data_IF_258851664314
#
_entry.id   IF_258851664314
#
_cell.length_a   1.000
_cell.length_b   1.000
_cell.length_c   1.000
_cell.angle_alpha   90.00
_cell.angle_beta   90.00
_cell.angle_gamma   90.00
#
_symmetry.space_group_name_H-M   'P 1'
#
loop_
_entity.id
_entity.type
_entity.pdbx_description
1 polymer ?
#
# COMPACT_ATOMS: atom_id res chain seq x y z
N UNK A 1 -4.63 -7.54 -10.85
CA UNK A 1 -5.43 -8.50 -10.75
C UNK A 1 -6.39 -8.73 -12.34
N UNK A 2 -6.15 -10.01 -13.03
CA UNK A 2 -7.37 -9.87 -14.51
C UNK A 2 -8.70 -9.22 -13.89
N UNK A 3 -9.31 -9.14 -13.22
CA UNK A 3 -10.49 -9.75 -11.98
C UNK A 3 -10.90 -7.78 -11.37
N UNK A 4 -10.10 -7.61 -11.29
CA UNK A 4 -10.08 -6.40 -9.91
C UNK A 4 -9.61 -7.25 -8.35
N UNK A 5 -9.90 -6.36 -7.42
CA UNK A 5 -9.46 -6.49 -6.19
C UNK A 5 -10.79 -7.02 -5.54
N UNK A 6 -11.18 -7.94 -4.87
CA UNK A 6 -12.50 -7.94 -4.18
C UNK A 6 -11.82 -8.13 -2.66
N UNK A 7 -13.07 -7.96 -1.57
CA UNK A 7 -13.26 -8.57 -0.37
C UNK A 7 -14.46 -9.28 0.28
N UNK A 8 -14.07 -10.65 1.35
CA UNK A 8 -15.59 -10.95 1.64
C UNK A 8 -14.97 -11.25 2.73
N UNK A 9 -16.06 -11.26 4.05
CA UNK A 9 -16.27 -11.44 5.22
C UNK A 9 -15.66 -12.82 5.59
N UNK A 10 -15.19 -12.76 6.27
CA UNK A 10 -14.55 -14.77 7.06
C UNK A 10 -14.85 -14.53 8.40
N UNK A 11 -15.24 -15.81 8.73
CA UNK A 11 -15.71 -16.21 10.17
C UNK A 11 -14.59 -15.71 10.99
N UNK A 12 -15.06 -15.71 12.57
CA UNK A 12 -14.32 -14.92 13.50
C UNK A 12 -12.62 -15.70 13.26
N UNK A 13 -12.79 -17.01 13.42
CA UNK A 13 -11.59 -17.50 13.50
C UNK A 13 -10.69 -17.68 12.05
N UNK A 14 -11.45 -16.63 10.95
CA UNK A 14 -10.75 -16.69 9.43
C UNK A 14 -10.46 -17.88 8.92
N UNK A 15 -10.98 -19.14 9.16
CA UNK A 15 -11.11 -20.30 8.32
C UNK A 15 -11.88 -20.68 7.47
N UNK A 16 -12.87 -19.55 7.64
CA UNK A 16 -13.95 -20.23 5.73
C UNK A 16 -14.82 -18.68 5.97
N UNK A 17 -15.78 -18.95 5.01
CA UNK A 17 -16.27 -17.92 4.26
C UNK A 17 -17.69 -17.93 5.14
N UNK A 18 -18.03 -16.39 5.73
CA UNK A 18 -19.49 -16.34 6.63
C UNK A 18 -20.61 -16.60 5.64
N UNK A 19 -21.80 -17.74 6.29
CA UNK A 19 -22.30 -17.91 5.96
C UNK A 19 -23.17 -16.59 5.11
N UNK A 20 -23.46 -16.11 4.14
CA UNK A 20 -24.30 -15.35 3.52
C UNK A 20 -23.73 -14.03 2.90
N UNK A 21 -22.06 -13.93 3.32
CA UNK A 21 -21.01 -12.56 2.97
C UNK A 21 -21.34 -12.74 1.42
N UNK A 22 -21.34 -11.58 0.95
CA UNK A 22 -21.23 -10.76 -0.49
C UNK A 22 -19.69 -10.83 -0.53
N UNK A 23 -19.27 -11.18 -1.87
CA UNK A 23 -18.13 -11.21 -2.32
C UNK A 23 -18.44 -9.02 -2.84
N UNK A 24 -17.54 -8.11 -2.85
CA UNK A 24 -17.36 -6.95 -3.02
C UNK A 24 -16.31 -6.66 -3.57
N UNK A 25 -16.29 -6.28 -4.99
CA UNK A 25 -15.19 -5.37 -5.96
C UNK A 25 -15.06 -3.71 -4.73
N UNK A 26 -13.63 -3.98 -4.58
CA UNK A 26 -13.28 -2.49 -3.67
C UNK A 26 -11.94 -2.14 -4.58
N UNK A 27 -11.42 -2.79 -5.89
CA UNK A 27 -10.97 -2.05 -6.72
C UNK A 27 -10.53 -2.17 -8.11
N UNK A 28 -10.80 -1.95 -8.95
CA UNK A 28 -10.56 -2.46 -10.60
C UNK A 28 -9.21 -3.65 -10.75
N UNK A 29 -9.30 -3.24 -12.23
CA UNK A 29 -8.24 -4.15 -12.35
C UNK A 29 -6.51 -4.31 -12.94
N UNK A 30 -5.95 -2.82 -12.62
CA UNK A 30 -4.85 -2.35 -12.56
C UNK A 30 -4.55 -2.73 -11.12
N UNK A 31 -4.93 -3.08 -10.01
CA UNK A 31 -4.47 -3.47 -9.10
C UNK A 31 -3.96 -4.94 -8.22
N UNK A 32 -3.21 -4.87 -7.62
CA UNK A 32 -2.12 -6.38 -6.98
C UNK A 32 -1.63 -5.55 -5.68
N UNK A 33 -1.24 -6.92 -4.94
CA UNK A 33 0.25 -6.22 -3.66
C UNK A 33 -1.01 -5.68 -2.79
N UNK A 34 -2.35 -5.88 -2.02
CA UNK A 34 -3.04 -5.38 -1.27
C UNK A 34 -3.05 -5.43 0.22
N UNK A 35 -3.00 -4.39 0.62
CA UNK A 35 -3.41 -4.29 2.60
C UNK A 35 -4.38 -2.94 2.36
N UNK A 36 -5.38 -3.03 3.39
CA UNK A 36 -6.09 -2.09 4.15
C UNK A 36 -5.96 -1.76 5.64
N UNK A 37 -5.53 -0.65 5.24
CA UNK A 37 -4.97 0.35 6.96
C UNK A 37 -6.00 1.53 7.34
N UNK A 38 -6.47 1.55 8.67
CA UNK A 38 -7.39 2.24 9.21
C UNK A 38 -6.64 3.20 10.07
N UNK A 39 -7.06 3.77 9.74
CA UNK A 39 -6.63 5.19 10.32
C UNK A 39 -7.69 6.21 10.47
N UNK A 40 -8.29 6.72 12.16
CA UNK A 40 -9.24 7.40 12.21
C UNK A 40 -11.18 6.68 11.69
N UNK A 41 -11.89 7.86 10.89
CA UNK A 41 -12.68 7.00 10.47
C UNK A 41 -12.43 6.34 8.96
N UNK A 42 -11.56 5.93 8.65
CA UNK A 42 -11.08 6.13 7.33
C UNK A 42 -10.21 4.67 7.21
N UNK A 43 -10.80 3.85 6.23
CA UNK A 43 -10.16 2.88 5.50
C UNK A 43 -8.86 3.14 3.94
N UNK A 44 -7.70 3.05 4.23
CA UNK A 44 -6.87 3.51 3.11
C UNK A 44 -6.98 2.06 2.23
N UNK A 45 -7.34 1.70 1.21
CA UNK A 45 -6.70 0.51 0.24
C UNK A 45 -5.00 0.71 -0.14
N UNK A 46 -4.49 0.61 0.16
CA UNK A 46 -3.05 0.67 -0.61
C UNK A 46 -2.70 -0.28 -1.56
N UNK A 47 -2.37 -0.60 -2.79
CA UNK A 47 -2.15 -1.48 -3.78
C UNK A 47 -0.83 -0.88 -4.57
N UNK A 48 -0.60 -1.99 -5.76
CA UNK A 48 0.33 -1.52 -6.80
C UNK A 48 0.23 -1.61 -8.15
N UNK A 49 0.12 -0.54 -8.96
CA UNK A 49 0.10 -0.76 -10.24
C UNK A 49 1.29 -0.83 -11.17
N UNK A 50 1.27 -1.04 -12.35
CA UNK A 50 2.11 -1.11 -13.37
C UNK A 50 3.00 -2.56 -13.41
N UNK A 51 4.04 -2.61 -13.91
CA UNK A 51 4.61 -4.11 -13.91
C UNK A 51 5.97 -4.02 -12.69
N UNK A 52 5.69 -5.06 -12.63
CA UNK A 52 7.00 -5.62 -11.59
C UNK A 52 7.93 -6.28 -11.66
N UNK A 53 8.04 -6.62 -12.56
CA UNK A 53 9.16 -7.90 -13.11
C UNK A 53 9.81 -7.44 -14.23
N UNK A 54 10.17 -6.35 -14.63
CA UNK A 54 11.03 -6.46 -15.70
C UNK A 54 12.54 -5.73 -15.31
N UNK A 55 12.61 -6.17 -14.14
CA UNK A 55 14.25 -5.33 -13.67
C UNK A 55 14.03 -3.57 -13.74
N UNK A 56 15.06 -2.79 -14.08
CA UNK A 56 15.27 -1.64 -14.32
C UNK A 56 14.02 -0.81 -15.11
N UNK A 57 13.15 -1.78 -15.89
CA UNK A 57 12.18 -1.37 -16.51
C UNK A 57 10.65 -1.04 -16.41
N UNK A 58 10.85 -1.99 -14.96
CA UNK A 58 9.61 -1.89 -13.89
C UNK A 58 9.42 -0.20 -13.77
N UNK A 59 7.77 -0.28 -14.07
CA UNK A 59 6.80 1.15 -14.05
C UNK A 59 6.20 0.81 -12.60
N UNK A 60 6.38 -0.71 -11.66
CA UNK A 60 5.61 -0.48 -10.50
C UNK A 60 5.49 0.95 -9.59
N UNK A 61 4.61 0.71 -8.76
CA UNK A 61 4.32 2.26 -8.36
C UNK A 61 3.30 1.97 -7.42
N UNK A 62 3.20 2.11 -5.59
CA UNK A 62 2.71 2.21 -4.35
C UNK A 62 1.43 3.12 -4.58
N UNK A 63 0.38 3.16 -4.39
CA UNK A 63 -0.98 3.56 -4.67
C UNK A 63 -1.92 3.64 -3.91
N UNK A 64 -3.38 4.37 -3.54
CA UNK A 64 -4.24 4.17 -2.81
C UNK A 64 -5.54 5.18 -2.63
N UNK A 65 -6.75 4.65 -2.02
CA UNK A 65 -7.44 5.48 -2.04
C UNK A 65 -8.16 5.07 -0.78
N UNK A 66 -8.85 6.07 -0.58
CA UNK A 66 -9.86 6.19 0.92
C UNK A 66 -11.39 5.63 1.11
N UNK A 67 -11.66 5.23 1.49
CA UNK A 67 -13.40 4.52 2.33
C UNK A 67 -13.69 5.20 3.21
N UNK A 68 -15.01 5.37 3.88
CA UNK A 68 -15.29 5.58 5.48
C UNK A 68 -16.06 4.06 5.73
N UNK A 69 -16.07 2.98 4.61
CA UNK A 69 -16.63 1.58 5.09
C UNK A 69 -15.38 1.09 4.40
N UNK A 70 -15.08 -0.27 5.52
CA UNK A 70 -14.10 -1.01 5.30
C UNK A 70 -14.43 -1.88 3.29
N UNK A 71 -15.31 -1.95 3.20
CA UNK A 71 -16.27 -2.59 2.00
C UNK A 71 -15.66 -1.67 0.54
N UNK A 72 -15.54 -0.54 0.74
CA UNK A 72 -15.47 0.55 0.10
C UNK A 72 -16.83 1.22 0.06
N UNK A 73 -17.05 1.90 -1.71
CA UNK A 73 -15.88 1.90 -2.32
C UNK A 73 -14.80 2.77 -2.54
N UNK A 74 -13.80 2.60 -2.59
CA UNK A 74 -12.72 3.44 -2.52
C UNK A 74 -12.36 4.57 -3.16
N UNK A 75 -11.98 6.05 -2.90
CA UNK A 75 -12.22 7.10 -4.03
C UNK A 75 -10.40 7.85 -3.63
N UNK A 76 -9.94 8.13 -4.57
CA UNK A 76 -8.98 9.50 -4.63
C UNK A 76 -9.26 10.68 -4.10
N UNK A 77 -8.51 11.43 -4.25
CA UNK A 77 -8.90 13.18 -3.30
C UNK A 77 -9.46 13.83 -4.78
N UNK A 78 -9.91 13.58 -5.64
CA UNK A 78 -10.89 14.16 -6.63
C UNK A 78 -12.42 13.31 -6.67
N UNK A 79 -12.50 11.87 -6.10
CA UNK A 79 -13.60 11.39 -5.54
C UNK A 79 -13.74 10.71 -6.65
N UNK A 80 -12.70 10.28 -7.48
CA UNK A 80 -12.77 9.28 -8.60
C UNK A 80 -12.71 7.83 -7.94
N UNK A 81 -13.24 6.94 -8.30
CA UNK A 81 -12.94 5.33 -7.83
C UNK A 81 -12.52 4.59 -8.19
N UNK A 82 -11.78 3.84 -7.37
CA UNK A 82 -10.16 2.55 -7.49
C UNK A 82 -11.20 1.56 -8.13
N UNK A 83 -12.47 1.52 -8.33
CA UNK A 83 -13.31 0.54 -9.14
C UNK A 83 -12.88 1.08 -11.14
N UNK A 84 -12.76 2.03 -10.64
CA UNK A 84 -12.35 2.82 -12.21
C UNK A 84 -10.86 3.01 -13.01
N UNK A 85 -10.19 2.24 -11.72
CA UNK A 85 -8.90 2.65 -11.55
C UNK A 85 -8.27 3.95 -11.43
N UNK A 86 -9.00 4.41 -10.48
CA UNK A 86 -8.18 5.60 -10.21
C UNK A 86 -7.68 5.81 -8.70
N UNK A 87 -6.70 6.60 -8.39
CA UNK A 87 -6.27 6.01 -6.92
C UNK A 87 -5.08 7.65 -6.98
N UNK A 88 -4.92 7.69 -5.58
CA UNK A 88 -3.37 8.58 -5.85
C UNK A 88 -2.19 7.60 -5.27
N UNK A 89 -1.35 8.44 -5.66
CA UNK A 89 0.30 7.83 -5.50
C UNK A 89 0.79 8.01 -4.48
N UNK A 90 1.42 6.88 -3.82
CA UNK A 90 2.25 7.10 -2.66
C UNK A 90 3.63 7.44 -2.81
N UNK A 91 4.21 6.67 -3.51
CA UNK A 91 5.56 6.29 -3.67
C UNK A 91 5.66 5.55 -5.43
N UNK A 92 6.72 6.07 -6.50
CA UNK A 92 6.68 5.92 -7.79
C UNK A 92 8.35 5.90 -7.76
N UNK A 93 9.35 5.34 -8.79
CA UNK A 93 10.01 5.46 -8.84
C UNK A 93 10.55 6.82 -8.95
N UNK A 94 11.95 7.18 -8.62
CA UNK A 94 13.18 7.83 -8.74
C UNK A 94 14.57 7.79 -9.96
N UNK A 95 15.29 8.83 -9.84
CA UNK A 95 16.33 8.38 -10.64
C UNK A 95 17.15 7.12 -9.88
N UNK A 96 17.34 6.80 -8.83
CA UNK A 96 18.37 6.16 -8.58
C UNK A 96 17.40 4.61 -8.80
N UNK A 97 16.17 4.76 -7.84
CA UNK A 97 15.49 3.79 -7.61
C UNK A 97 14.22 3.30 -8.61
N UNK A 98 13.52 2.35 -9.01
CA UNK A 98 12.46 2.10 -10.02
C UNK A 98 11.95 1.12 -9.35
N UNK A 99 10.19 0.67 -10.19
CA UNK A 99 9.39 -0.45 -9.47
C UNK A 99 9.40 -0.63 -8.26
N UNK A 100 8.89 0.71 -7.48
CA UNK A 100 8.21 1.02 -6.45
C UNK A 100 7.17 0.17 -5.90
N UNK A 101 6.75 -1.13 -5.08
CA UNK A 101 5.62 -1.60 -4.88
C UNK A 101 5.64 -2.87 -4.33
N UNK A 102 4.53 -3.25 -4.43
CA UNK A 102 3.85 -4.39 -3.71
C UNK A 102 4.47 -4.30 -2.01
N UNK A 103 4.14 -3.13 -1.46
CA UNK A 103 3.88 -3.25 -0.07
C UNK A 103 3.18 -4.49 0.96
N UNK A 104 4.33 -4.71 1.72
CA UNK A 104 3.22 -5.33 3.08
C UNK A 104 2.38 -4.66 3.97
N UNK A 105 1.87 -4.70 4.79
CA UNK A 105 0.94 -4.13 5.80
C UNK A 105 1.59 -2.89 6.02
N UNK A 106 0.65 -1.64 6.29
CA UNK A 106 1.37 -0.41 7.17
C UNK A 106 2.04 -0.66 8.27
N UNK A 107 3.01 -0.55 8.67
CA UNK A 107 3.55 -0.68 10.25
C UNK A 107 3.64 0.51 10.91
N UNK A 108 3.15 0.21 12.35
CA UNK A 108 2.99 1.75 13.23
C UNK A 108 3.85 1.25 14.60
N UNK A 109 4.88 2.05 14.16
CA UNK A 109 5.88 2.01 15.63
C UNK A 109 5.36 2.36 16.74
N UNK A 110 6.18 2.47 18.15
CA UNK A 110 5.34 2.13 19.40
C UNK A 110 5.47 4.02 19.30
N UNK A 111 6.11 4.80 18.65
CA UNK A 111 5.78 6.48 18.86
C UNK A 111 4.52 6.44 18.09
N UNK A 112 3.77 5.86 17.27
CA UNK A 112 2.70 6.02 16.10
C UNK A 112 3.08 6.97 14.89
N UNK A 113 4.14 6.98 14.60
CA UNK A 113 4.54 7.38 13.30
C UNK A 113 4.47 5.56 12.41
N UNK A 114 4.21 5.69 11.10
CA UNK A 114 3.36 4.75 9.76
C UNK A 114 4.48 5.02 8.75
N UNK A 115 4.77 3.20 8.48
CA UNK A 115 6.13 2.95 7.69
C UNK A 115 5.41 2.07 6.28
N UNK A 116 6.34 2.75 5.15
CA UNK A 116 5.29 1.61 4.08
C UNK A 116 6.90 0.97 3.99
N UNK A 117 6.38 -0.73 4.13
CA UNK A 117 7.90 -1.61 3.67
C UNK A 117 7.40 -2.20 2.36
N UNK A 118 7.90 -2.28 1.37
CA UNK A 118 7.64 -2.03 -0.37
C UNK A 118 8.82 -2.77 -0.85
N UNK A 119 9.24 -2.97 -1.92
CA UNK A 119 10.66 -3.46 -2.82
C UNK A 119 10.90 -2.07 -4.27
N UNK A 120 11.87 -2.09 -4.25
CA UNK A 120 12.26 -1.20 -5.24
C UNK A 120 13.61 -1.68 -6.08
N UNK A 121 13.39 -1.54 -7.31
CA UNK A 121 15.08 -2.17 -8.07
C UNK A 121 15.85 -0.79 -7.74
N UNK A 122 17.66 -0.84 -7.32
CA UNK A 122 18.22 0.07 -7.71
C UNK A 122 19.29 0.02 -8.50
N UNK A 123 19.03 1.60 -9.51
CA UNK A 123 19.85 1.45 -10.60
C UNK A 123 21.22 1.23 -10.38
N UNK A 124 21.68 1.75 -9.31
CA UNK A 124 23.34 1.17 -8.86
C UNK A 124 23.36 -0.13 -8.99
N UNK A 125 22.84 -1.09 -8.18
CA UNK A 125 22.59 -2.26 -7.55
C UNK A 125 21.89 -3.24 -8.61
N UNK A 126 21.94 -3.34 -9.79
CA UNK A 126 20.70 -4.20 -10.21
C UNK A 126 20.33 -5.36 -10.32
N UNK A 127 21.37 -6.08 -9.17
CA UNK A 127 20.81 -7.86 -9.10
C UNK A 127 19.47 -7.62 -7.90
N UNK A 128 18.25 -7.45 -8.45
CA UNK A 128 16.99 -8.15 -7.70
C UNK A 128 16.82 -7.19 -7.22
N UNK A 129 15.38 -7.17 -6.72
CA UNK A 129 14.71 -6.27 -5.61
C UNK A 129 15.79 -6.20 -4.45
N UNK A 130 15.36 -4.57 -3.94
CA UNK A 130 15.59 -4.49 -2.47
C UNK A 130 15.09 -4.45 -1.62
N UNK A 131 15.21 -4.44 -0.28
CA UNK A 131 13.68 -4.36 0.70
C UNK A 131 13.90 -2.77 0.96
N UNK A 132 12.68 -1.53 0.53
CA UNK A 132 12.88 -0.37 0.99
C UNK A 132 11.81 -0.36 2.20
N UNK A 133 12.33 0.54 3.00
CA UNK A 133 11.36 1.46 3.74
C UNK A 133 11.08 3.06 3.93
N UNK A 134 9.88 3.27 3.47
CA UNK A 134 9.70 4.95 3.84
C UNK A 134 9.07 5.11 5.24
N UNK A 135 8.64 6.59 6.10
CA UNK A 135 7.85 7.23 6.60
C UNK A 135 6.34 7.43 5.86
N UNK A 136 5.68 7.15 6.05
CA UNK A 136 4.12 7.52 5.74
C UNK A 136 3.58 8.93 6.29
N UNK A 137 3.57 9.83 5.63
CA UNK A 137 3.24 11.52 6.49
C UNK A 137 2.04 11.36 6.21
N UNK A 138 1.01 11.65 7.24
CA UNK A 138 -0.34 12.26 6.70
C UNK A 138 -0.48 13.98 6.49
N UNK A 139 -1.33 14.17 5.46
CA UNK A 139 -2.12 15.44 5.35
C UNK A 139 -3.51 15.71 5.34
N UNK A 140 -4.34 16.38 5.88
CA UNK A 140 -5.76 16.58 5.74
C UNK A 140 -6.31 15.13 5.63
N UNK A 141 -5.88 14.11 6.55
CA UNK A 141 -6.23 12.76 6.28
C UNK A 141 -5.71 12.06 5.27
N UNK A 142 -4.75 12.58 4.69
CA UNK A 142 -4.45 11.67 3.50
C UNK A 142 -2.65 10.94 3.68
N UNK A 143 -2.22 9.89 3.48
CA UNK A 143 -1.21 9.55 3.05
C UNK A 143 -0.42 9.55 2.48
N UNK A 144 0.90 10.14 2.66
CA UNK A 144 1.93 10.34 1.45
C UNK A 144 3.69 10.21 1.83
N UNK A 145 4.39 9.89 0.74
CA UNK A 145 5.75 9.58 1.21
C UNK A 145 6.34 10.87 0.51
N UNK A 146 7.29 11.30 1.31
CA UNK A 146 7.75 12.96 1.09
C UNK A 146 8.47 12.92 -0.31
N UNK A 147 7.89 13.62 -1.14
CA UNK A 147 8.27 14.00 -2.56
C UNK A 147 7.44 12.92 -3.85
N UNK A 148 6.71 11.50 -2.88
CA UNK A 148 6.14 10.73 -3.48
C UNK A 148 7.32 9.37 -3.97
N UNK A 149 8.74 9.72 -3.77
CA UNK A 149 9.49 8.66 -4.22
C UNK A 149 10.63 8.03 -2.90
N UNK A 150 11.38 7.06 -3.28
CA UNK A 150 11.99 6.40 -2.33
C UNK A 150 12.91 7.13 -1.73
N UNK A 151 13.04 7.16 -0.39
CA UNK A 151 14.13 8.05 0.45
C UNK A 151 15.30 7.31 0.31
N UNK A 152 16.64 8.25 0.33
CA UNK A 152 18.26 7.15 0.38
C UNK A 152 18.06 7.12 1.63
N UNK A 153 17.69 8.26 2.76
CA UNK A 153 18.32 8.30 3.95
C UNK A 153 16.79 8.70 5.07
N UNK A 154 16.96 8.27 6.02
CA UNK A 154 15.23 8.54 6.69
C UNK A 154 15.77 8.09 8.10
N UNK A 155 14.88 8.71 9.37
CA UNK A 155 14.50 8.25 10.51
C UNK A 155 14.75 6.68 10.54
N UNK A 156 14.69 6.27 11.51
CA UNK A 156 13.87 4.51 11.65
C UNK A 156 13.11 4.51 12.77
N UNK A 157 12.45 3.50 12.20
CA UNK A 157 11.29 3.11 13.42
C UNK A 157 11.43 2.86 14.88
N UNK A 158 10.76 3.33 15.80
CA UNK A 158 11.15 3.04 17.14
C UNK A 158 10.60 2.34 17.71
N UNK A 159 10.95 0.77 17.73
CA UNK A 159 9.89 -0.55 18.90
C UNK A 159 11.26 -0.69 20.04
N UNK A 160 10.00 -0.51 20.83
CA UNK A 160 10.59 -0.60 22.53
C UNK A 160 10.90 -1.97 22.30
N UNK A 161 11.98 -2.57 22.60
CA UNK A 161 12.29 -3.96 23.39
C UNK A 161 11.09 -4.36 24.48
N UNK A 162 10.15 -4.77 24.56
CA UNK A 162 9.02 -5.30 24.98
C UNK A 162 9.90 -6.56 26.02
N UNK A 163 11.06 -6.60 26.97
CA UNK A 163 11.21 -7.71 27.19
C UNK A 163 10.28 -8.82 27.23
N UNK A 164 11.06 -9.71 26.39
CA UNK A 164 10.37 -11.32 26.83
C UNK A 164 9.70 -11.50 28.09
N UNK A 165 8.89 -11.80 28.61
CA UNK A 165 8.18 -12.16 29.74
C UNK A 165 7.95 -13.58 29.54
#
# INVERSE_FOLDING_TARGET
SFHGIFCIELSDDGLSVNPGAEKRQIAGTAYEGTCIFRKGKYYYLFCSTGTCCEGLKSTYTTVTGRSENLFGPYFNRKGESMNDNRHEIIIRGSERFTGTGHNSEIITDDQGNTWLLYHAYDRTRPEGRKLMLDEILWNDDWPYVKNSIPSEEHRKPVFLNKGAK
#
